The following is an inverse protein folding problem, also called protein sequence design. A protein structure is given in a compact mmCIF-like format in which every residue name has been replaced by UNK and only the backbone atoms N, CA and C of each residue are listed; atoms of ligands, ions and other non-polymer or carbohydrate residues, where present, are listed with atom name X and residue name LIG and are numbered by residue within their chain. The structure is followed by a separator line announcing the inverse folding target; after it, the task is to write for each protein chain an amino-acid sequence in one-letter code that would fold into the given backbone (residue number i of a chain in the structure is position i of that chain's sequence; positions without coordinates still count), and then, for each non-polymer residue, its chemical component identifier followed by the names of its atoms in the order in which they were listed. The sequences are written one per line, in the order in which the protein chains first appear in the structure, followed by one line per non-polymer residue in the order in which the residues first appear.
data_IF_339917966093
#
_entry.id   IF_339917966093
#
_cell.length_a   1.000
_cell.length_b   1.000
_cell.length_c   1.000
_cell.angle_alpha   90.00
_cell.angle_beta   90.00
_cell.angle_gamma   90.00
#
_symmetry.space_group_name_H-M   'P 1'
#
loop_
_entity.id
_entity.type
_entity.pdbx_description
1 polymer ?
#
# COMPACT_ATOMS: atom_id res chain seq x y z
N UNK A 1 0.02 26.49 -19.14
CA UNK A 1 1.04 25.75 -19.42
C UNK A 1 2.55 25.78 -18.69
N UNK A 2 2.50 26.74 -17.82
CA UNK A 2 3.79 26.51 -16.51
C UNK A 2 3.06 25.61 -15.33
N UNK A 3 1.69 25.36 -15.13
CA UNK A 3 1.45 24.47 -14.11
C UNK A 3 1.69 23.01 -14.64
N UNK A 4 1.39 22.86 -16.14
CA UNK A 4 1.70 21.39 -16.66
C UNK A 4 3.45 21.06 -17.10
N UNK A 5 4.14 22.38 -17.06
CA UNK A 5 5.62 22.25 -17.23
C UNK A 5 6.56 21.81 -16.10
N UNK A 6 5.11 22.51 -14.88
CA UNK A 6 6.21 22.33 -13.38
C UNK A 6 5.59 20.65 -12.73
N UNK A 7 4.15 20.08 -13.53
CA UNK A 7 4.11 18.63 -12.69
C UNK A 7 4.83 17.55 -13.17
N UNK A 8 4.86 18.20 -15.02
CA UNK A 8 6.03 17.36 -15.98
C UNK A 8 7.60 17.22 -15.40
N UNK A 9 7.58 18.10 -14.88
CA UNK A 9 9.30 17.95 -14.44
C UNK A 9 9.24 17.46 -12.96
N UNK A 10 8.44 17.94 -12.20
CA UNK A 10 8.22 16.53 -11.11
C UNK A 10 8.40 15.34 -11.32
N UNK A 11 7.06 15.07 -12.56
CA UNK A 11 7.02 13.68 -13.11
C UNK A 11 8.12 13.05 -13.41
N UNK A 12 8.49 13.68 -14.35
CA UNK A 12 10.43 13.17 -14.66
C UNK A 12 11.30 13.04 -14.01
N UNK A 13 11.33 13.79 -12.98
CA UNK A 13 12.36 13.97 -11.82
C UNK A 13 11.75 12.52 -11.04
N UNK A 14 10.42 11.99 -11.08
CA UNK A 14 9.95 10.39 -10.09
C UNK A 14 9.76 11.36 -9.04
N UNK A 15 9.43 12.62 -8.41
CA UNK A 15 9.21 13.13 -7.35
C UNK A 15 8.23 12.29 -6.14
N UNK A 16 9.51 12.23 -4.86
CA UNK A 16 8.76 11.06 -3.92
C UNK A 16 7.27 12.24 -3.56
N UNK A 17 6.30 11.18 -3.45
CA UNK A 17 4.89 11.13 -2.65
C UNK A 17 5.39 12.03 -1.35
N UNK A 18 5.65 12.67 -0.64
CA UNK A 18 5.71 13.52 0.45
C UNK A 18 4.45 14.86 0.33
N UNK A 19 4.38 15.47 1.70
CA UNK A 19 3.96 16.13 1.75
C UNK A 19 4.01 17.28 0.75
N UNK A 20 5.06 17.89 1.00
CA UNK A 20 5.88 18.94 0.15
C UNK A 20 5.40 18.85 -1.15
N UNK A 21 5.78 17.86 -1.22
CA UNK A 21 5.24 17.43 -3.09
C UNK A 21 4.07 17.15 -3.58
N UNK A 22 2.85 16.24 -2.55
CA UNK A 22 2.01 16.72 -2.98
C UNK A 22 1.36 17.72 -2.64
N UNK A 23 1.41 18.81 -1.65
CA UNK A 23 0.86 20.23 -1.83
C UNK A 23 1.23 20.86 -3.37
N UNK A 24 2.64 20.79 -3.85
CA UNK A 24 3.20 21.26 -5.59
C UNK A 24 2.02 20.86 -6.60
N UNK A 25 2.27 19.44 -5.65
CA UNK A 25 1.38 18.75 -7.32
C UNK A 25 -0.01 19.21 -7.17
N UNK A 26 -0.66 19.14 -5.87
CA UNK A 26 -2.04 19.36 -5.93
C UNK A 26 -2.06 21.35 -6.59
N UNK A 27 -1.48 22.16 -6.47
CA UNK A 27 -1.22 23.24 -6.77
C UNK A 27 -1.28 23.32 -7.93
N UNK A 28 -0.23 22.57 -8.68
CA UNK A 28 -0.48 22.32 -10.91
C UNK A 28 -1.69 21.74 -10.89
N UNK A 29 -2.40 21.11 -10.24
CA UNK A 29 -4.07 20.27 -10.51
C UNK A 29 -4.62 21.47 -10.85
N UNK A 30 -4.99 22.57 -9.73
CA UNK A 30 -5.65 23.80 -9.00
C UNK A 30 -5.26 24.68 -10.42
N UNK A 31 -3.83 25.07 -10.44
CA UNK A 31 -3.50 26.04 -11.68
C UNK A 31 -3.63 25.22 -13.24
N UNK A 32 -4.41 23.98 -13.34
CA UNK A 32 -4.44 23.53 -14.65
C UNK A 32 -5.66 23.79 -15.15
N UNK A 33 -6.23 23.98 -14.02
CA UNK A 33 -8.21 24.13 -14.58
C UNK A 33 -8.74 22.78 -15.25
N UNK A 34 -8.00 21.66 -14.75
CA UNK A 34 -8.31 20.23 -15.14
C UNK A 34 -9.34 19.82 -15.05
N UNK A 35 -9.77 20.36 -13.43
CA UNK A 35 -10.98 20.01 -12.35
C UNK A 35 -12.30 20.59 -13.52
N UNK A 36 -12.18 21.66 -14.23
CA UNK A 36 -13.03 22.01 -14.92
C UNK A 36 -13.67 21.09 -16.73
N UNK A 37 -12.78 20.23 -16.43
CA UNK A 37 -12.52 20.02 -18.06
C UNK A 37 -13.42 18.64 -18.09
N UNK A 38 -14.61 18.57 -17.62
CA UNK A 38 -15.66 17.75 -17.86
C UNK A 38 -15.79 17.18 -19.05
N UNK A 39 -15.75 15.70 -19.34
CA UNK A 39 -15.63 14.80 -20.81
C UNK A 39 -16.80 15.35 -21.20
N UNK A 40 -17.81 15.82 -21.27
CA UNK A 40 -18.90 16.62 -22.15
C UNK A 40 -18.24 17.82 -22.99
N UNK A 41 -17.20 18.59 -21.95
CA UNK A 41 -16.51 19.62 -22.77
C UNK A 41 -15.32 19.21 -23.27
N UNK A 42 -14.75 18.11 -23.48
CA UNK A 42 -13.31 17.74 -24.03
C UNK A 42 -13.52 18.00 -26.01
N UNK A 43 -12.92 18.02 -26.38
CA UNK A 43 -13.11 17.62 -27.97
C UNK A 43 -12.81 16.01 -28.10
N UNK A 44 -13.09 15.63 -29.50
CA UNK A 44 -13.18 14.22 -29.84
C UNK A 44 -12.16 13.46 -29.50
N UNK A 45 -10.45 14.50 -30.25
CA UNK A 45 -9.38 14.25 -30.35
C UNK A 45 -9.05 13.40 -28.92
N UNK A 46 -9.22 14.82 -27.89
CA UNK A 46 -8.90 14.25 -26.72
C UNK A 46 -9.52 13.13 -26.05
N UNK A 47 -10.77 13.43 -26.06
CA UNK A 47 -11.49 11.82 -25.57
C UNK A 47 -11.20 10.91 -26.15
N UNK A 48 -10.69 10.82 -27.73
CA UNK A 48 -10.23 9.53 -28.24
C UNK A 48 -8.51 9.08 -27.06
N UNK A 49 -7.60 10.55 -27.18
CA UNK A 49 -6.56 9.75 -26.91
C UNK A 49 -6.84 9.08 -24.97
N UNK A 50 -7.76 10.00 -24.22
CA UNK A 50 -8.25 9.26 -22.92
C UNK A 50 -8.83 7.95 -22.98
N UNK A 51 -9.86 7.89 -23.61
CA UNK A 51 -10.28 6.39 -23.88
C UNK A 51 -9.10 5.34 -24.40
N UNK A 52 -7.84 5.38 -25.08
CA UNK A 52 -7.31 4.70 -25.65
C UNK A 52 -6.29 4.50 -24.21
N UNK A 53 -5.81 5.58 -23.25
CA UNK A 53 -5.18 5.24 -22.29
C UNK A 53 -5.79 4.50 -21.02
N UNK A 54 -7.09 4.74 -20.88
CA UNK A 54 -7.83 4.22 -19.77
C UNK A 54 -8.62 2.66 -20.44
N UNK A 55 -8.42 2.39 -21.84
CA UNK A 55 -8.45 1.00 -22.15
C UNK A 55 -7.23 0.36 -21.43
N UNK A 56 -6.19 0.61 -21.91
CA UNK A 56 -5.31 -0.22 -21.69
C UNK A 56 -4.91 -0.13 -19.82
N UNK A 57 -5.41 0.78 -18.63
CA UNK A 57 -5.10 1.09 -17.70
C UNK A 57 -5.82 1.01 -16.71
N UNK A 58 -7.37 0.64 -17.01
CA UNK A 58 -9.14 1.09 -16.61
C UNK A 58 -8.84 0.16 -15.04
N UNK A 59 -7.93 -1.16 -15.18
CA UNK A 59 -7.79 -2.19 -14.18
C UNK A 59 -6.56 -1.58 -13.13
N UNK A 60 -5.89 -0.31 -13.39
CA UNK A 60 -5.23 0.10 -12.20
C UNK A 60 -5.27 1.32 -12.14
N UNK A 61 -5.92 2.49 -12.61
CA UNK A 61 -6.36 3.46 -12.20
C UNK A 61 -7.97 4.05 -11.75
N UNK A 62 -8.70 2.46 -12.04
CA UNK A 62 -9.99 2.00 -11.54
C UNK A 62 -10.60 1.16 -10.38
N UNK A 63 -11.56 0.36 -10.44
CA UNK A 63 -12.16 -0.46 -9.90
C UNK A 63 -11.21 -1.32 -10.47
N UNK A 64 -10.61 -2.22 -10.04
CA UNK A 64 -9.73 -3.17 -10.41
C UNK A 64 -10.08 -4.44 -11.09
N UNK A 65 -11.75 -4.63 -10.29
CA UNK A 65 -12.98 -5.58 -10.56
C UNK A 65 -13.84 -5.01 -11.66
N UNK A 66 -14.55 -4.03 -11.39
CA UNK A 66 -15.24 -3.04 -11.92
C UNK A 66 -15.50 -1.94 -12.56
N UNK A 67 -13.94 -1.53 -13.23
CA UNK A 67 -13.54 -0.61 -13.91
C UNK A 67 -15.23 0.49 -14.53
N UNK A 68 -15.11 1.73 -14.07
CA UNK A 68 -15.96 2.78 -14.29
C UNK A 68 -16.40 2.69 -16.02
N UNK A 69 -17.67 3.56 -16.37
CA UNK A 69 -17.07 3.55 -17.76
C UNK A 69 -16.25 4.94 -17.32
N UNK A 70 -15.21 5.19 -18.89
CA UNK A 70 -14.16 6.28 -19.03
C UNK A 70 -14.81 7.49 -18.53
N UNK A 71 -16.10 7.85 -19.16
CA UNK A 71 -16.68 9.24 -18.77
C UNK A 71 -16.81 9.75 -17.42
N UNK A 72 -17.29 8.61 -16.70
CA UNK A 72 -17.88 8.90 -15.40
C UNK A 72 -16.20 8.51 -14.19
N UNK A 73 -15.44 7.85 -15.18
CA UNK A 73 -14.08 7.54 -14.33
C UNK A 73 -13.67 9.19 -14.09
N UNK A 74 -13.16 9.71 -15.39
CA UNK A 74 -12.82 11.18 -15.88
C UNK A 74 -13.16 12.15 -14.92
N UNK A 75 -14.78 12.10 -15.15
CA UNK A 75 -15.43 13.21 -14.62
C UNK A 75 -15.18 13.37 -12.66
N UNK A 76 -15.27 11.77 -12.43
CA UNK A 76 -14.93 11.24 -10.52
C UNK A 76 -13.08 12.22 -10.72
N UNK A 77 -12.53 12.21 -11.76
CA UNK A 77 -11.53 12.78 -11.01
C UNK A 77 -11.23 14.41 -11.14
N UNK A 78 -11.90 14.83 -11.83
CA UNK A 78 -12.35 16.46 -11.97
C UNK A 78 -12.61 16.59 -10.58
N UNK A 79 -13.83 15.83 -9.82
CA UNK A 79 -14.40 16.15 -8.49
C UNK A 79 -13.11 16.53 -7.53
N UNK A 80 -12.09 15.85 -7.31
CA UNK A 80 -11.04 16.34 -6.64
C UNK A 80 -11.32 16.19 -5.20
N UNK A 81 -12.11 16.89 -4.63
CA UNK A 81 -12.27 17.04 -2.95
C UNK A 81 -13.60 16.85 -2.78
N UNK A 82 -14.66 16.51 -3.43
CA UNK A 82 -15.56 16.59 -3.30
C UNK A 82 -16.08 14.80 -2.48
N UNK A 83 -14.97 13.86 -2.37
CA UNK A 83 -14.95 13.10 -1.50
C UNK A 83 -13.80 12.48 -1.33
N UNK A 84 -13.36 12.65 0.07
CA UNK A 84 -11.51 12.70 1.07
C UNK A 84 -12.52 11.15 1.20
N UNK A 85 -11.62 9.95 0.56
CA UNK A 85 -12.38 8.37 0.97
C UNK A 85 -11.65 8.36 2.39
N UNK A 86 -11.87 7.38 2.81
CA UNK A 86 -10.99 7.02 4.56
C UNK A 86 -9.61 6.99 4.30
N UNK A 87 -8.88 7.64 4.89
CA UNK A 87 -7.24 7.02 5.18
C UNK A 87 -7.89 5.04 5.43
N UNK A 88 -6.73 4.44 4.33
CA UNK A 88 -7.17 2.77 4.57
C UNK A 88 -5.84 2.80 6.47
N UNK A 89 -6.36 1.71 7.11
CA UNK A 89 -5.71 1.47 8.30
C UNK A 89 -4.37 0.85 7.84
N UNK A 90 -3.62 1.36 8.83
CA UNK A 90 -1.74 1.09 8.21
C UNK A 90 -1.35 1.33 7.31
N UNK A 91 -1.81 2.31 6.39
CA UNK A 91 -0.94 2.97 5.02
C UNK A 91 0.29 3.03 5.37
N UNK A 92 1.14 2.31 5.12
CA UNK A 92 2.70 2.09 4.81
C UNK A 92 3.32 3.02 4.27
N UNK A 93 2.54 3.70 3.09
CA UNK A 93 2.88 4.51 2.38
C UNK A 93 3.33 6.12 3.10
N UNK A 94 2.26 6.25 3.89
CA UNK A 94 3.04 7.71 4.80
C UNK A 94 3.63 7.19 5.46
N UNK A 95 4.35 5.84 5.76
CA UNK A 95 5.49 6.34 6.69
C UNK A 95 6.77 6.12 5.68
N UNK A 96 6.94 5.46 4.13
CA UNK A 96 7.84 5.55 3.52
C UNK A 96 7.13 6.13 1.77
N UNK A 97 7.10 7.33 1.67
CA UNK A 97 6.46 7.80 0.61
C UNK A 97 6.97 6.94 -0.96
N UNK A 98 6.16 6.44 -1.45
CA UNK A 98 5.72 5.80 -2.58
C UNK A 98 6.39 7.38 -3.92
N UNK A 99 6.95 7.04 -5.05
CA UNK A 99 7.00 7.91 -6.65
C UNK A 99 5.86 8.27 -7.15
N UNK A 100 5.73 9.66 -7.58
CA UNK A 100 4.85 9.92 -8.93
C UNK A 100 4.64 9.14 -9.88
N UNK A 101 5.70 8.97 -10.67
CA UNK A 101 6.26 8.25 -11.99
C UNK A 101 5.57 6.93 -11.45
N UNK A 102 5.83 5.97 -10.76
CA UNK A 102 5.34 4.67 -10.11
C UNK A 102 3.79 5.03 -10.14
N UNK A 103 3.18 5.96 -9.47
CA UNK A 103 1.95 5.75 -8.88
C UNK A 103 1.20 5.80 -10.33
N UNK A 104 1.91 6.95 -11.26
CA UNK A 104 1.04 6.60 -12.85
C UNK A 104 1.32 5.63 -13.81
N UNK A 105 2.41 4.81 -13.59
CA UNK A 105 2.68 3.79 -14.22
C UNK A 105 1.80 2.50 -13.96
N UNK A 106 1.67 2.63 -12.51
CA UNK A 106 0.78 1.91 -11.69
C UNK A 106 0.44 0.42 -11.49
N UNK A 107 0.15 -0.89 -10.93
CA UNK A 107 0.12 -2.49 -9.87
C UNK A 107 0.60 -3.08 -10.93
N UNK A 108 -0.11 -2.87 -12.46
CA UNK A 108 0.86 -3.87 -14.05
C UNK A 108 1.80 -3.16 -14.49
N UNK A 109 2.39 -1.86 -14.25
CA UNK A 109 2.93 -0.86 -15.03
C UNK A 109 2.85 -0.81 -16.52
N UNK A 110 3.78 -1.03 -16.82
CA UNK A 110 3.48 -1.29 -18.85
C UNK A 110 3.03 0.05 -19.46
N UNK A 111 3.22 0.98 -18.77
CA UNK A 111 2.77 2.40 -19.45
C UNK A 111 4.61 2.60 -19.65
N UNK A 112 4.67 3.07 -18.79
CA UNK A 112 6.29 3.92 -18.69
C UNK A 112 7.17 2.95 -19.18
N UNK A 113 8.01 3.47 -20.31
CA UNK A 113 9.03 2.31 -20.54
C UNK A 113 10.38 3.04 -19.29
N UNK A 114 11.11 2.06 -18.38
CA UNK A 114 12.04 2.04 -17.96
C UNK A 114 11.96 2.29 -16.45
N UNK A 115 10.46 2.57 -15.92
CA UNK A 115 9.52 2.61 -14.72
C UNK A 115 9.25 1.71 -14.43
N UNK A 116 9.25 1.21 -13.09
CA UNK A 116 9.17 -0.35 -12.73
C UNK A 116 7.82 0.02 -12.44
N UNK A 117 6.93 -1.19 -12.10
CA UNK A 117 5.25 -1.39 -12.08
C UNK A 117 5.15 -0.74 -10.11
N UNK A 118 4.11 -0.67 -10.04
CA UNK A 118 4.24 -0.51 -8.51
C UNK A 118 4.23 -1.46 -7.67
N UNK A 119 3.76 -2.74 -7.88
CA UNK A 119 3.72 -3.88 -7.62
C UNK A 119 5.30 -4.20 -7.35
N UNK A 120 5.81 -4.20 -7.98
CA UNK A 120 7.80 -4.24 -7.78
C UNK A 120 8.42 -3.24 -7.10
N UNK A 121 7.75 -2.31 -7.36
CA UNK A 121 8.18 -1.33 -5.82
C UNK A 121 8.25 -1.91 -4.71
N UNK A 122 6.37 -2.17 -4.67
CA UNK A 122 5.74 -2.24 -3.36
C UNK A 122 6.77 -3.64 -2.74
N UNK A 123 7.22 -4.25 -2.89
CA UNK A 123 7.27 -5.57 -3.03
C UNK A 123 8.85 -5.08 -1.99
N UNK A 124 9.58 -4.01 -3.06
CA UNK A 124 11.14 -3.94 -2.31
C UNK A 124 11.06 -3.14 -1.52
N UNK A 125 10.33 -2.21 -1.45
CA UNK A 125 9.89 -0.90 -0.49
C UNK A 125 9.33 -1.15 0.93
N UNK A 126 8.46 -1.94 0.61
CA UNK A 126 7.64 -2.20 1.86
C UNK A 126 7.29 -3.78 2.19
N UNK A 127 8.04 -5.00 1.15
CA UNK A 127 8.23 -6.09 1.47
C UNK A 127 6.81 -7.26 1.33
N UNK A 128 5.66 -6.20 1.08
CA UNK A 128 4.40 -6.45 1.02
C UNK A 128 3.80 -6.03 -0.39
N UNK A 129 2.78 -6.82 -1.20
CA UNK A 129 1.90 -6.43 -2.49
C UNK A 129 1.08 -5.80 -2.28
N UNK A 130 0.50 -4.70 -1.30
CA UNK A 130 -0.49 -4.31 -1.30
C UNK A 130 -0.20 -3.99 0.32
N UNK A 131 0.52 -2.39 0.66
CA UNK A 131 1.25 -1.54 1.76
C UNK A 131 0.38 -0.91 2.92
N UNK A 132 -1.19 -1.74 2.79
CA UNK A 132 -2.37 -1.46 3.79
C UNK A 132 -2.53 -2.30 4.78
N UNK A 133 -2.42 -2.62 5.78
CA UNK A 133 -3.41 -3.09 6.76
C UNK A 133 -4.46 -3.60 6.48
N UNK A 134 -5.37 -4.93 6.42
CA UNK A 134 -6.34 -5.49 6.18
C UNK A 134 -7.58 -5.68 7.70
N UNK A 135 -8.66 -5.64 8.15
CA UNK A 135 -8.95 -5.85 9.63
C UNK A 135 -8.48 -5.43 10.88
N UNK A 136 -7.60 -4.05 10.20
CA UNK A 136 -6.52 -4.11 11.30
C UNK A 136 -8.13 -3.41 12.79
N UNK A 137 -7.48 -3.93 13.89
CA UNK A 137 -7.69 -3.71 15.37
C UNK A 137 -6.86 -3.02 15.66
N UNK A 138 -7.22 -2.18 16.67
CA UNK A 138 -6.01 -1.10 17.39
C UNK A 138 -6.18 -1.16 18.73
N UNK A 139 -6.14 -1.22 19.82
CA UNK A 139 -6.27 -1.89 21.33
C UNK A 139 -5.04 -1.06 22.07
N UNK A 140 -5.86 0.24 22.79
CA UNK A 140 -4.35 0.79 23.79
C UNK A 140 -4.36 -0.02 25.05
N UNK A 141 -3.27 -0.30 25.22
CA UNK A 141 -3.06 -0.93 26.23
C UNK A 141 -2.27 0.12 27.36
N UNK A 142 -3.18 0.76 28.36
CA UNK A 142 -2.57 1.31 29.34
C UNK A 142 -2.10 3.00 28.73
N UNK A 143 -1.31 3.70 29.10
CA UNK A 143 -1.11 4.76 28.75
C UNK A 143 -0.05 5.02 27.41
N UNK A 144 0.97 4.36 27.48
CA UNK A 144 1.73 4.34 26.64
C UNK A 144 2.32 3.12 25.72
N UNK A 145 1.54 2.07 25.56
CA UNK A 145 1.41 1.09 24.80
C UNK A 145 0.07 0.74 23.81
N UNK A 146 0.36 0.90 22.44
CA UNK A 146 -0.31 0.46 21.53
C UNK A 146 -0.11 -1.27 20.85
N UNK A 147 -1.37 -1.75 20.37
CA UNK A 147 -1.51 -2.95 19.70
C UNK A 147 -2.01 -2.90 18.95
N UNK A 148 -1.48 -3.42 17.58
CA UNK A 148 -1.86 -3.21 16.17
C UNK A 148 -2.12 -4.60 15.51
N UNK A 149 -2.94 -4.97 15.83
CA UNK A 149 -3.37 -6.11 14.76
C UNK A 149 -3.86 -6.03 13.24
N UNK A 150 -3.56 -6.66 12.49
CA UNK A 150 -3.74 -6.56 11.43
C UNK A 150 -3.56 -7.52 10.11
N UNK A 151 -3.70 -7.65 9.02
CA UNK A 151 -3.55 -8.73 7.88
C UNK A 151 -2.54 -8.08 6.35
N UNK A 152 -1.93 -8.73 6.23
CA UNK A 152 -1.66 -7.87 4.78
C UNK A 152 -1.13 -9.49 4.39
N UNK A 153 -1.23 -9.36 2.33
CA UNK A 153 -1.15 -10.61 1.78
C UNK A 153 0.10 -11.22 1.20
N UNK A 154 -0.04 -12.64 2.06
CA UNK A 154 1.10 -13.51 1.57
C UNK A 154 2.41 -12.82 2.19
N UNK A 155 2.96 -11.87 2.88
CA UNK A 155 3.89 -11.25 3.52
C UNK A 155 3.86 -10.22 4.37
N UNK A 156 4.85 -10.26 5.08
CA UNK A 156 4.78 -9.33 6.24
C UNK A 156 5.30 -7.96 5.71
N UNK A 157 5.54 -7.33 6.59
CA UNK A 157 5.70 -5.73 6.32
C UNK A 157 6.82 -5.92 6.42
N UNK A 158 7.72 -5.35 5.74
CA UNK A 158 9.46 -5.01 5.52
C UNK A 158 10.29 -4.54 6.82
N UNK A 159 11.14 -4.46 7.20
CA UNK A 159 12.00 -4.29 7.78
C UNK A 159 12.25 -2.78 8.26
N UNK A 160 12.61 -2.65 7.03
CA UNK A 160 12.71 -0.86 6.73
C UNK A 160 11.61 0.52 7.24
N UNK A 161 10.17 0.07 6.75
CA UNK A 161 9.56 0.30 7.14
C UNK A 161 8.41 0.40 8.52
N UNK A 162 9.18 -0.79 9.38
CA UNK A 162 9.02 -0.62 10.97
C UNK A 162 9.94 -0.32 11.24
N UNK A 163 11.26 0.16 11.47
CA UNK A 163 12.05 0.67 11.78
C UNK A 163 11.80 2.24 10.96
N UNK A 164 11.83 2.25 10.29
CA UNK A 164 11.08 4.45 9.61
C UNK A 164 9.92 4.28 10.48
N UNK A 165 9.42 3.89 10.83
CA UNK A 165 7.61 3.79 11.90
C UNK A 165 8.40 3.95 13.47
N UNK A 166 9.54 3.10 14.09
CA UNK A 166 9.78 3.42 15.20
C UNK A 166 10.53 4.21 15.18
N UNK A 167 11.41 4.81 14.77
CA UNK A 167 12.16 6.35 14.28
C UNK A 167 10.72 7.55 14.19
N UNK A 168 9.88 7.35 13.23
CA UNK A 168 8.85 8.50 13.03
C UNK A 168 8.28 9.11 14.51
N UNK A 169 7.95 8.16 15.15
CA UNK A 169 6.99 8.03 16.47
C UNK A 169 7.88 8.60 17.77
N UNK A 170 9.03 8.21 17.45
CA UNK A 170 10.11 8.19 18.66
C UNK A 170 9.61 7.12 19.91
N UNK A 171 9.01 5.89 19.13
CA UNK A 171 8.74 4.75 20.42
C UNK A 171 9.62 3.26 19.93
N UNK A 172 9.40 2.24 20.31
CA UNK A 172 10.08 0.77 20.28
C UNK A 172 8.53 0.14 19.56
N UNK A 173 8.93 -0.41 18.66
CA UNK A 173 8.09 -0.97 17.75
C UNK A 173 8.69 -2.90 18.01
N UNK A 174 7.34 -4.02 18.38
CA UNK A 174 7.42 -5.12 18.43
C UNK A 174 6.84 -5.52 17.50
N UNK A 175 7.04 -6.75 16.67
CA UNK A 175 6.31 -7.06 15.54
C UNK A 175 6.68 -8.54 15.26
N UNK A 176 5.51 -9.13 15.97
CA UNK A 176 5.17 -10.56 15.71
C UNK A 176 4.34 -10.69 14.09
N UNK A 177 4.60 -11.39 13.58
CA UNK A 177 4.49 -12.22 12.28
C UNK A 177 4.28 -13.43 11.60
N UNK A 178 3.49 -13.56 11.28
CA UNK A 178 3.17 -15.18 10.33
C UNK A 178 2.59 -15.42 9.19
N UNK A 179 2.70 -16.27 8.06
CA UNK A 179 2.33 -17.03 7.35
C UNK A 179 2.09 -18.44 7.12
N UNK A 180 0.65 -19.07 6.98
CA UNK A 180 0.62 -20.21 7.39
C UNK A 180 0.48 -21.05 6.27
N UNK A 181 0.32 -20.27 5.09
CA UNK A 181 0.49 -21.10 3.70
C UNK A 181 1.58 -21.28 3.43
N UNK A 182 2.87 -20.19 3.56
CA UNK A 182 4.21 -20.35 3.38
C UNK A 182 5.10 -21.12 4.78
N UNK A 183 4.85 -21.35 5.44
CA UNK A 183 5.04 -22.12 6.90
C UNK A 183 6.22 -21.20 7.70
N UNK A 184 5.91 -19.99 7.64
CA UNK A 184 6.72 -19.09 8.05
C UNK A 184 6.45 -17.78 9.21
N UNK A 185 7.44 -17.45 10.04
CA UNK A 185 7.31 -16.61 11.32
C UNK A 185 8.19 -16.18 11.81
N UNK A 186 7.81 -14.58 12.12
CA UNK A 186 9.32 -13.76 13.04
C UNK A 186 9.00 -13.45 14.11
N UNK A 187 9.51 -12.75 14.97
CA UNK A 187 9.52 -11.93 15.95
C UNK A 187 11.06 -10.71 15.32
N UNK A 188 10.35 -8.96 15.57
CA UNK A 188 11.55 -8.23 15.29
C UNK A 188 11.19 -7.12 16.30
N UNK A 189 12.29 -6.56 17.07
CA UNK A 189 11.86 -5.17 17.46
C UNK A 189 12.76 -3.92 16.81
N UNK A 190 12.16 -3.29 16.81
CA UNK A 190 13.13 -1.74 16.32
C UNK A 190 12.72 -0.89 17.46
N UNK A 191 13.90 0.05 16.95
CA UNK A 191 13.91 1.46 18.06
C UNK A 191 14.82 2.76 17.47
N UNK A 192 14.41 3.54 17.28
CA UNK A 192 14.85 4.94 17.03
C UNK A 192 15.70 4.64 14.80
N UNK A 193 14.25 3.92 14.75
CA UNK A 193 15.10 3.60 13.24
C UNK A 193 15.96 2.64 12.66
N UNK A 194 16.58 1.57 13.62
CA UNK A 194 17.27 0.43 13.34
C UNK A 194 17.12 -0.54 13.96
N UNK A 195 16.85 -1.82 13.13
CA UNK A 195 16.47 -3.50 13.70
C UNK A 195 17.46 -3.62 14.65
N UNK A 196 16.93 -3.65 16.24
CA UNK A 196 17.75 -4.37 17.42
C UNK A 196 17.61 -6.07 17.24
N UNK A 197 16.57 -6.61 17.26
CA UNK A 197 16.72 -8.03 17.24
C UNK A 197 15.35 -8.24 15.93
N UNK A 198 15.99 -9.13 15.08
CA UNK A 198 15.30 -10.21 13.71
C UNK A 198 15.42 -11.74 14.03
N UNK A 199 14.32 -12.32 14.27
CA UNK A 199 14.63 -13.82 14.38
C UNK A 199 12.73 -13.86 13.20
N UNK A 200 13.85 -15.70 12.98
CA UNK A 200 12.39 -15.91 11.72
C UNK A 200 12.65 -17.34 12.03
N UNK A 201 11.49 -18.48 11.95
CA UNK A 201 11.20 -19.69 12.21
C UNK A 201 10.46 -20.49 11.21
N UNK A 202 10.22 -21.68 10.66
CA UNK A 202 9.06 -22.12 10.51
C UNK A 202 8.29 -22.31 11.34
N UNK A 203 6.84 -22.45 11.15
CA UNK A 203 5.46 -22.58 12.30
C UNK A 203 5.96 -24.20 12.64
N UNK A 204 5.77 -24.27 13.96
CA UNK A 204 5.43 -25.85 14.44
C UNK A 204 3.98 -26.39 14.69
N UNK A 205 3.68 -27.52 14.22
CA UNK A 205 2.43 -28.00 13.66
C UNK A 205 1.89 -29.31 14.94
N UNK A 206 1.12 -29.58 14.97
CA UNK A 206 0.00 -30.06 15.52
C UNK A 206 0.22 -31.77 15.14
N UNK A 207 -0.10 -32.92 15.11
CA UNK A 207 -0.65 -34.19 14.74
C UNK A 207 -2.23 -33.53 14.09
N UNK A 208 -2.29 -33.93 13.14
CA UNK A 208 -3.77 -34.02 12.20
C UNK A 208 -4.52 -35.27 12.95
N UNK A 209 -5.56 -35.22 13.43
CA UNK A 209 -6.67 -36.21 13.93
C UNK A 209 -6.64 -37.52 12.78
N UNK A 210 -6.15 -38.60 12.93
CA UNK A 210 -5.73 -39.75 12.18
C UNK A 210 -7.10 -40.72 11.59
N UNK A 211 -8.39 -40.26 12.21
CA UNK A 211 -9.69 -40.62 12.18
C UNK A 211 -10.55 -39.56 11.26
N UNK A 212 -10.12 -38.08 11.36
CA UNK A 212 -10.91 -37.18 10.50
C UNK A 212 -10.18 -36.93 9.10
N UNK A 213 -10.53 -36.93 8.29
CA UNK A 213 -9.87 -37.19 6.57
C UNK A 213 -10.19 -34.75 6.65
N UNK A 214 -11.11 -34.51 7.34
CA UNK A 214 -11.10 -33.25 7.02
C UNK A 214 -10.17 -32.29 8.14
N UNK A 215 -9.53 -33.19 9.04
CA UNK A 215 -8.18 -32.72 9.91
C UNK A 215 -7.90 -32.15 9.75
N UNK A 216 -7.55 -30.59 10.12
CA UNK A 216 -6.16 -29.73 9.96
C UNK A 216 -5.18 -29.74 11.07
N UNK A 217 -3.86 -30.00 11.08
CA UNK A 217 -2.69 -29.71 12.25
C UNK A 217 -2.92 -28.20 12.44
N UNK A 218 -3.04 -28.13 14.17
CA UNK A 218 -3.01 -26.75 14.40
C UNK A 218 -1.48 -26.12 14.16
N UNK A 219 -1.63 -24.90 14.52
CA UNK A 219 -0.14 -24.13 15.01
C UNK A 219 0.02 -24.46 16.16
N UNK A 220 1.04 -25.18 16.83
CA UNK A 220 1.20 -25.09 17.91
C UNK A 220 2.62 -24.08 18.86
N UNK A 221 3.33 -24.06 17.68
CA UNK A 221 4.43 -23.27 17.91
C UNK A 221 5.32 -21.74 16.90
N UNK A 222 6.51 -21.86 16.97
CA UNK A 222 6.93 -21.83 18.35
C UNK A 222 6.29 -20.79 19.72
N UNK A 223 6.42 -21.38 20.74
CA UNK A 223 5.86 -20.75 21.47
C UNK A 223 5.59 -19.19 21.62
N UNK A 224 6.76 -18.87 21.33
CA UNK A 224 6.87 -17.04 21.12
C UNK A 224 6.18 -15.82 20.26
N UNK A 225 5.64 -16.98 19.16
CA UNK A 225 4.55 -16.86 18.34
C UNK A 225 3.13 -17.13 18.71
N UNK A 226 2.89 -17.81 20.46
CA UNK A 226 1.35 -18.38 20.27
C UNK A 226 1.28 -17.45 20.89
N UNK A 227 -0.16 -17.14 20.82
CA UNK A 227 -1.04 -15.47 22.00
C UNK A 227 -0.39 -14.00 21.23
N UNK A 228 0.39 -13.88 20.42
CA UNK A 228 1.28 -12.93 19.97
C UNK A 228 0.67 -12.72 18.20
N UNK A 229 -0.06 -13.61 18.23
CA UNK A 229 -0.49 -12.97 16.97
C UNK A 229 -2.08 -13.28 16.44
N UNK A 230 -2.80 -12.65 16.04
CA UNK A 230 -4.63 -13.34 16.44
C UNK A 230 -4.59 -14.20 15.97
N UNK A 231 -3.90 -14.34 14.24
CA UNK A 231 -4.06 -15.41 13.15
C UNK A 231 -2.58 -15.90 12.41
N UNK A 232 -2.80 -17.13 11.67
CA UNK A 232 -1.27 -17.80 11.61
C UNK A 232 -1.55 -17.36 10.09
N UNK A 233 -2.36 -17.30 9.42
CA UNK A 233 -3.09 -16.60 7.61
C UNK A 233 -3.78 -15.59 7.56
N UNK A 234 -3.31 -14.85 6.65
CA UNK A 234 -4.03 -13.90 6.30
C UNK A 234 -5.37 -14.20 5.24
#
# INVERSE_FOLDING_TARGET
MQAYSDWLAMFMAGAVLDVENCHKLHQCWQNSHICHARWATLSEPEQQVIRQLYQQKSFDWGDSFRPAPVEAWWDSLCDGESIIPAAEPMDFRDVLPTRLDIEVNAFNGGLLTGIPSSYDHYLKQYGCKWPVGYEANICFAGENTLTVDFDTPWSPVGEEVMAALSQRYGGEVEHWFAEQGGNYCGYARYVSGETDVYITDELEWGEADPDDEDSFPDVTGPEWIINNVAHFGG
#
